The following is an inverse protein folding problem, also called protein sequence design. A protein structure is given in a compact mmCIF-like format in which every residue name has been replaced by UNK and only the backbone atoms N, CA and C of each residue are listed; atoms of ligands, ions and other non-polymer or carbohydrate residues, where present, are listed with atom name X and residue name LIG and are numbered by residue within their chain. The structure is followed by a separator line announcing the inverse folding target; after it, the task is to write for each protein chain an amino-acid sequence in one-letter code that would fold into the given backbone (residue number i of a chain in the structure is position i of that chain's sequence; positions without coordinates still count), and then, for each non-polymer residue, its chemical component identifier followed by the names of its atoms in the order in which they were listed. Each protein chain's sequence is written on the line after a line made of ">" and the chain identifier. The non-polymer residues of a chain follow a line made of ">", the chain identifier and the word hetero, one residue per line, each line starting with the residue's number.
data_IF_741225946817
#
_entry.id   IF_741225946817
#
_cell.length_a   1.000
_cell.length_b   1.000
_cell.length_c   1.000
_cell.angle_alpha   90.00
_cell.angle_beta   90.00
_cell.angle_gamma   90.00
#
_symmetry.space_group_name_H-M   'P 1'
#
loop_
_entity.id
_entity.type
_entity.pdbx_description
1 polymer ?
#
# COMPACT_ATOMS: atom_id res chain seq x y z
N UNK A 1 74.38 41.81 10.27
CA UNK A 1 75.06 42.67 10.04
C UNK A 1 76.97 42.32 10.05
N UNK A 2 77.49 41.93 11.37
CA UNK A 2 78.57 40.56 11.17
C UNK A 2 78.26 39.17 9.99
N UNK A 3 77.34 39.23 9.29
CA UNK A 3 77.28 37.48 8.57
C UNK A 3 77.86 38.14 7.17
N UNK A 4 77.35 39.49 7.19
CA UNK A 4 77.44 40.18 5.83
C UNK A 4 79.19 40.47 6.14
N UNK A 5 79.78 40.84 6.73
CA UNK A 5 81.06 41.40 7.10
C UNK A 5 82.25 40.19 7.10
N UNK A 6 81.56 39.07 7.50
CA UNK A 6 82.46 37.61 7.28
C UNK A 6 82.41 37.14 6.06
N UNK A 7 81.21 37.24 5.41
CA UNK A 7 81.19 37.01 4.11
C UNK A 7 82.00 37.52 2.63
N UNK A 8 81.82 38.90 3.05
CA UNK A 8 82.88 39.72 2.85
C UNK A 8 84.65 39.38 2.85
N UNK A 9 84.88 39.11 4.07
CA UNK A 9 86.03 38.48 4.36
C UNK A 9 86.40 37.60 4.06
N UNK A 10 85.74 35.73 4.07
CA UNK A 10 85.63 34.71 3.15
C UNK A 10 85.56 35.39 1.65
N UNK A 11 85.52 36.35 0.77
CA UNK A 11 85.38 36.92 -0.67
C UNK A 11 87.21 37.04 -0.79
N UNK A 12 87.30 38.25 0.27
CA UNK A 12 89.04 38.78 -0.04
C UNK A 12 89.82 37.52 -0.14
N UNK A 13 89.51 36.80 1.30
CA UNK A 13 90.73 35.65 1.54
C UNK A 13 90.38 34.69 0.48
N UNK A 14 89.76 34.45 -0.69
CA UNK A 14 89.52 33.57 -1.65
C UNK A 14 89.96 34.43 -2.75
N UNK A 15 90.06 35.64 -2.85
CA UNK A 15 91.09 36.44 -3.89
C UNK A 15 92.78 36.86 -3.26
N UNK A 16 93.15 35.62 -2.11
CA UNK A 16 94.31 36.19 -2.10
C UNK A 16 94.28 37.73 -1.44
N UNK A 17 93.56 38.02 -0.56
CA UNK A 17 93.80 39.56 -0.25
C UNK A 17 93.84 39.53 1.51
N UNK A 18 94.32 38.93 2.00
CA UNK A 18 94.01 38.21 3.44
C UNK A 18 94.17 39.90 4.19
N UNK A 19 94.86 40.74 4.17
CA UNK A 19 94.66 42.09 4.76
C UNK A 19 93.06 42.64 5.18
N UNK A 20 92.64 42.86 3.60
CA UNK A 20 91.06 43.05 3.58
C UNK A 20 90.60 42.09 4.14
N UNK A 21 90.67 40.99 4.09
CA UNK A 21 89.85 40.07 4.65
C UNK A 21 90.07 39.88 6.14
N UNK A 22 91.50 40.36 6.75
CA UNK A 22 91.16 40.67 8.24
C UNK A 22 90.46 42.03 8.90
N UNK A 23 90.50 42.98 7.94
CA UNK A 23 90.06 44.17 8.40
C UNK A 23 88.53 43.64 8.71
N UNK A 24 87.61 43.26 7.54
CA UNK A 24 86.03 42.64 8.00
C UNK A 24 85.86 41.50 8.76
N UNK A 25 86.47 40.40 8.98
CA UNK A 25 86.66 39.51 9.95
C UNK A 25 87.15 40.05 11.38
N UNK A 26 87.72 41.00 11.84
CA UNK A 26 87.95 41.76 12.91
C UNK A 26 86.39 42.85 13.22
N UNK A 27 86.07 43.24 12.23
CA UNK A 27 84.49 44.01 12.58
C UNK A 27 83.30 43.08 12.61
N UNK A 28 83.25 41.89 12.11
CA UNK A 28 82.79 40.91 11.98
C UNK A 28 82.79 40.17 13.54
N UNK A 29 83.52 39.88 13.63
CA UNK A 29 83.85 39.36 15.28
C UNK A 29 84.12 40.10 16.48
N UNK A 30 83.86 41.68 16.39
CA UNK A 30 83.42 42.65 17.46
C UNK A 30 82.50 42.80 17.59
N UNK A 31 81.54 42.54 16.09
CA UNK A 31 79.73 42.30 16.26
C UNK A 31 79.20 40.94 16.86
N UNK A 32 79.83 40.07 16.29
CA UNK A 32 79.49 38.69 16.83
C UNK A 32 79.77 38.71 18.25
N UNK A 33 81.08 38.95 18.65
CA UNK A 33 81.31 38.80 20.45
C UNK A 33 80.22 39.55 21.23
N UNK A 34 79.38 40.55 20.48
CA UNK A 34 78.40 41.14 21.56
C UNK A 34 76.75 39.89 21.62
N UNK A 35 76.57 39.24 20.74
CA UNK A 35 75.86 38.46 20.73
C UNK A 35 76.05 37.23 20.90
N UNK A 36 77.00 36.67 21.31
CA UNK A 36 77.45 35.12 21.94
C UNK A 36 77.33 34.08 20.86
N UNK A 37 77.22 34.20 19.54
CA UNK A 37 77.06 33.49 18.54
C UNK A 37 78.08 32.74 18.14
N UNK A 38 78.59 31.62 19.07
CA UNK A 38 79.67 30.66 19.15
C UNK A 38 79.89 30.00 17.61
N UNK A 39 78.49 30.02 16.82
CA UNK A 39 78.86 29.35 15.08
C UNK A 39 79.86 30.42 14.67
N UNK A 40 79.21 31.68 14.69
CA UNK A 40 79.34 32.98 13.79
C UNK A 40 80.62 32.67 14.32
N UNK A 41 81.04 32.96 15.72
CA UNK A 41 82.46 33.30 16.05
C UNK A 41 83.77 32.41 15.68
N UNK A 42 82.95 31.04 16.02
CA UNK A 42 83.79 29.95 15.07
C UNK A 42 84.59 30.01 13.83
N UNK A 43 83.72 30.22 13.34
CA UNK A 43 83.71 30.07 11.31
C UNK A 43 84.52 31.78 11.67
N UNK A 44 84.32 32.61 12.40
CA UNK A 44 84.96 33.91 11.93
C UNK A 44 86.92 33.95 12.32
N UNK A 45 86.56 32.98 13.21
CA UNK A 45 87.91 32.70 13.88
C UNK A 45 88.88 31.86 12.93
N UNK A 46 88.45 31.06 12.26
CA UNK A 46 88.73 30.09 11.32
C UNK A 46 89.25 30.97 10.16
N UNK A 47 88.65 32.03 9.61
CA UNK A 47 88.83 32.60 8.62
C UNK A 47 89.79 33.73 8.87
N UNK A 48 90.18 33.82 10.05
CA UNK A 48 91.19 34.98 10.64
C UNK A 48 92.18 34.23 10.78
N UNK A 49 92.35 32.91 10.88
CA UNK A 49 93.60 31.94 11.27
C UNK A 49 93.81 31.42 9.47
N UNK A 50 93.13 31.02 8.55
CA UNK A 50 93.58 31.10 6.69
C UNK A 50 93.85 32.43 6.50
N UNK A 51 93.76 33.50 6.89
CA UNK A 51 94.36 34.87 6.26
C UNK A 51 95.51 34.97 7.25
N UNK A 52 96.12 34.45 8.24
CA UNK A 52 97.56 34.87 8.54
C UNK A 52 98.30 33.41 8.11
N UNK A 53 97.83 32.89 8.35
CA UNK A 53 98.00 31.57 7.17
C UNK A 53 98.93 32.52 5.60
N UNK A 54 98.16 33.02 4.64
CA UNK A 54 98.37 33.35 3.74
C UNK A 54 99.25 34.11 3.79
N UNK A 55 99.38 34.94 5.18
CA UNK A 55 100.61 36.08 5.31
C UNK A 55 102.14 35.27 5.60
N UNK A 56 102.09 34.05 5.68
CA UNK A 56 102.88 33.07 5.94
C UNK A 56 103.19 33.11 7.74
N UNK A 57 101.95 34.21 8.48
CA UNK A 57 102.23 34.28 9.94
C UNK A 57 101.71 33.12 10.42
N UNK A 58 102.59 31.92 11.15
CA UNK A 58 101.80 30.38 11.31
C UNK A 58 101.48 30.76 12.45
N UNK A 59 102.15 31.47 13.49
CA UNK A 59 101.89 31.74 15.21
C UNK A 59 100.64 32.14 15.30
N UNK A 60 100.45 33.25 14.40
CA UNK A 60 98.67 33.95 14.84
C UNK A 60 97.88 32.94 13.81
N UNK A 61 98.25 32.20 13.31
CA UNK A 61 97.44 31.18 12.26
C UNK A 61 96.91 29.90 13.21
N UNK A 62 98.17 29.70 13.65
CA UNK A 62 97.88 28.72 15.07
C UNK A 62 96.88 28.92 16.43
N UNK A 63 97.05 30.10 16.57
CA UNK A 63 96.29 30.57 18.32
C UNK A 63 94.84 31.05 17.49
N UNK A 64 94.66 31.47 16.50
CA UNK A 64 92.78 31.88 15.56
C UNK A 64 92.55 30.23 15.48
N UNK A 65 92.70 29.51 14.63
CA UNK A 65 92.87 28.09 14.47
C UNK A 65 91.95 27.64 15.59
N UNK A 66 93.13 27.09 16.87
CA UNK A 66 92.98 27.04 18.61
C UNK A 66 91.77 27.23 18.79
N UNK A 67 91.33 28.45 18.92
CA UNK A 67 90.45 29.44 19.34
C UNK A 67 88.75 29.20 18.47
N UNK A 68 89.29 28.74 16.95
CA UNK A 68 88.48 28.66 16.42
C UNK A 68 87.34 27.28 16.71
N UNK A 69 88.72 26.07 16.95
CA UNK A 69 87.94 24.25 17.43
C UNK A 69 87.60 25.22 18.96
N UNK A 70 88.17 25.55 19.85
CA UNK A 70 87.62 25.76 21.06
C UNK A 70 86.17 26.24 21.15
N UNK A 71 85.80 27.58 20.44
CA UNK A 71 84.38 28.24 20.21
C UNK A 71 83.84 26.94 19.53
N UNK A 72 83.84 26.38 18.51
CA UNK A 72 83.57 25.45 17.74
C UNK A 72 82.90 24.08 18.57
N UNK A 73 83.46 24.06 19.60
CA UNK A 73 82.89 22.42 20.68
C UNK A 73 82.21 22.85 21.65
N UNK A 74 82.08 24.76 21.83
CA UNK A 74 80.61 24.94 22.48
C UNK A 74 79.70 25.03 21.33
N UNK A 75 79.14 24.59 20.62
CA UNK A 75 78.30 25.12 19.25
C UNK A 75 77.46 23.87 19.35
N UNK A 76 77.33 22.67 19.66
CA UNK A 76 76.60 21.22 19.64
C UNK A 76 77.14 20.98 18.13
N UNK A 77 77.71 22.06 16.72
CA UNK A 77 76.93 21.62 15.62
C UNK A 77 78.68 21.16 15.36
N UNK A 78 78.59 19.41 15.09
CA UNK A 78 79.70 19.10 14.27
C UNK A 78 80.49 19.37 13.02
N UNK A 79 79.55 20.07 12.25
CA UNK A 79 80.25 21.14 11.12
C UNK A 79 81.05 22.13 11.48
N UNK A 80 80.68 22.41 12.49
CA UNK A 80 81.70 23.69 12.46
C UNK A 80 82.98 22.99 13.51
N UNK A 81 83.32 21.83 14.20
CA UNK A 81 84.73 21.45 14.38
C UNK A 81 84.93 20.78 13.41
N UNK A 82 84.36 20.22 12.67
CA UNK A 82 84.86 19.86 11.19
C UNK A 82 85.85 20.86 10.58
N UNK A 83 85.11 22.52 10.36
CA UNK A 83 85.82 23.01 9.64
C UNK A 83 86.92 23.72 10.61
N UNK A 84 87.05 23.58 11.77
CA UNK A 84 88.12 23.82 13.04
C UNK A 84 89.25 22.93 12.70
N UNK A 85 89.07 21.33 12.63
CA UNK A 85 89.97 20.33 12.38
C UNK A 85 91.18 20.94 10.89
N UNK A 86 89.67 21.09 10.07
CA UNK A 86 90.81 21.36 8.86
C UNK A 86 91.67 22.58 8.50
N UNK A 87 91.13 23.53 9.39
CA UNK A 87 91.99 24.99 9.34
C UNK A 87 93.35 24.48 10.36
N UNK A 88 93.19 23.94 11.24
CA UNK A 88 94.21 22.77 11.98
C UNK A 88 95.22 22.33 11.56
N UNK A 89 94.55 21.37 10.50
CA UNK A 89 95.59 20.59 9.74
C UNK A 89 96.20 21.01 8.58
N UNK A 90 95.59 22.46 7.96
CA UNK A 90 96.27 23.11 7.17
C UNK A 90 97.42 24.03 7.83
N UNK A 91 96.86 24.82 9.04
CA UNK A 91 98.23 25.91 9.66
C UNK A 91 99.45 24.33 10.28
N UNK A 92 98.97 22.96 10.42
CA UNK A 92 100.36 22.58 10.64
C UNK A 92 101.16 21.31 9.96
N UNK A 93 100.39 21.44 8.71
CA UNK A 93 100.97 21.00 7.39
C UNK A 93 101.82 22.43 7.18
N UNK A 94 101.35 23.57 7.16
CA UNK A 94 102.78 25.04 6.62
C UNK A 94 103.79 25.01 7.79
N UNK A 95 103.44 24.63 9.04
CA UNK A 95 104.14 25.27 10.08
C UNK A 95 105.80 23.81 10.27
N UNK A 96 105.50 23.16 9.23
CA UNK A 96 106.30 21.39 9.12
C UNK A 96 106.15 20.18 9.90
N UNK A 97 105.12 20.30 10.60
CA UNK A 97 104.98 19.25 12.21
C UNK A 97 103.79 18.46 10.82
N UNK A 98 104.47 17.03 10.47
CA UNK A 98 103.76 16.09 9.58
C UNK A 98 102.77 15.14 11.01
N UNK A 99 103.26 14.82 11.85
CA UNK A 99 102.40 13.97 12.87
C UNK A 99 101.23 14.72 13.28
N UNK A 100 101.67 16.07 13.69
CA UNK A 100 99.94 17.12 14.09
C UNK A 100 99.40 16.96 13.01
N UNK A 101 99.49 17.25 12.03
CA UNK A 101 98.64 17.66 10.49
C UNK A 101 98.14 16.30 10.34
N UNK A 102 98.88 15.22 10.42
CA UNK A 102 97.88 13.70 10.30
C UNK A 102 97.00 13.43 11.27
N UNK A 103 97.19 13.77 12.54
CA UNK A 103 95.83 13.81 13.53
C UNK A 103 95.08 14.79 13.17
N UNK A 104 95.03 16.32 12.36
CA UNK A 104 93.75 16.72 12.34
C UNK A 104 93.53 16.30 10.88
N UNK A 105 93.82 15.96 10.45
CA UNK A 105 93.51 15.39 9.19
C UNK A 105 92.83 14.57 8.99
N UNK A 106 93.12 13.11 10.21
CA UNK A 106 92.15 12.41 10.81
C UNK A 106 90.88 12.08 11.19
N UNK A 107 90.83 13.68 11.91
CA UNK A 107 89.70 13.81 12.68
C UNK A 107 88.69 14.83 12.10
N UNK A 108 89.64 15.31 10.86
CA UNK A 108 88.29 15.97 9.85
C UNK A 108 87.71 15.41 8.76
N UNK A 109 88.48 14.28 8.62
CA UNK A 109 88.52 13.19 7.12
C UNK A 109 87.25 12.21 8.15
N UNK A 110 86.97 12.07 9.36
CA UNK A 110 86.33 11.03 9.77
C UNK A 110 84.96 11.86 10.24
N UNK A 111 85.12 13.09 10.69
CA UNK A 111 83.83 14.08 10.91
C UNK A 111 83.01 14.14 9.38
N UNK A 112 84.11 14.43 8.25
CA UNK A 112 83.46 14.64 6.58
C UNK A 112 82.95 13.54 6.78
N UNK A 113 83.26 12.13 6.81
CA UNK A 113 82.48 11.29 6.30
C UNK A 113 81.33 10.74 7.27
N UNK A 114 81.38 11.13 8.24
CA UNK A 114 80.46 10.90 9.17
C UNK A 114 78.96 11.58 8.95
N UNK A 115 79.44 13.39 8.94
CA UNK A 115 78.33 14.39 8.16
C UNK A 115 78.17 14.21 6.95
N UNK A 116 78.76 13.20 5.90
CA UNK A 116 78.11 12.83 4.60
C UNK A 116 76.93 11.83 4.69
N UNK A 117 77.36 11.21 5.35
CA UNK A 117 76.61 9.66 5.66
C UNK A 117 75.32 10.34 6.40
N UNK A 118 75.51 10.83 7.31
CA UNK A 118 74.40 11.23 7.87
C UNK A 118 73.35 12.43 7.21
N UNK A 119 73.86 13.13 6.46
CA UNK A 119 73.23 13.89 5.28
C UNK A 119 72.66 12.98 4.30
N UNK A 120 72.84 12.12 3.61
CA UNK A 120 72.38 11.07 3.08
C UNK A 120 71.05 10.34 3.57
N UNK A 121 71.51 10.10 4.77
CA UNK A 121 70.34 8.91 5.55
C UNK A 121 69.27 9.79 5.61
N UNK A 122 69.08 11.32 6.29
CA UNK A 122 68.20 11.92 6.07
C UNK A 122 67.38 12.51 5.02
N UNK A 123 68.32 12.20 3.85
CA UNK A 123 67.43 13.33 2.71
C UNK A 123 66.61 11.76 2.15
N UNK A 124 67.13 10.25 2.52
CA UNK A 124 66.67 9.30 2.45
C UNK A 124 65.22 9.00 2.73
N UNK A 125 65.60 9.67 4.52
CA UNK A 125 64.28 9.24 5.41
C UNK A 125 62.99 10.40 4.77
N UNK A 126 63.31 11.53 4.49
CA UNK A 126 62.66 12.57 4.06
C UNK A 126 62.07 12.05 2.74
N UNK A 127 62.63 11.40 2.32
CA UNK A 127 62.06 11.00 0.45
C UNK A 127 60.89 9.46 0.77
N UNK A 128 61.34 9.24 1.80
CA UNK A 128 60.55 7.99 2.00
C UNK A 128 59.35 8.38 2.71
N UNK A 129 59.20 9.68 3.66
CA UNK A 129 58.51 9.86 4.52
C UNK A 129 57.30 10.83 3.42
N UNK A 130 57.74 11.46 2.31
CA UNK A 130 56.89 12.40 1.38
C UNK A 130 56.86 11.06 0.24
N UNK A 131 56.98 10.14 -0.09
CA UNK A 131 56.33 8.76 -0.78
C UNK A 131 55.10 8.57 0.10
N UNK A 132 55.47 8.10 1.37
CA UNK A 132 54.23 7.30 2.12
C UNK A 132 53.41 8.44 2.55
N UNK A 133 53.62 9.53 2.38
CA UNK A 133 52.03 10.51 2.57
C UNK A 133 51.57 10.63 1.51
N UNK A 134 52.32 11.17 0.60
CA UNK A 134 51.52 10.86 -0.98
C UNK A 134 50.70 9.66 -0.61
N UNK A 135 51.31 8.44 -1.26
CA UNK A 135 50.95 7.49 -1.03
C UNK A 135 49.25 7.37 -0.21
N UNK A 136 49.49 8.06 0.98
CA UNK A 136 48.31 7.95 2.04
C UNK A 136 47.32 9.16 1.73
N UNK A 137 48.03 9.93 0.78
CA UNK A 137 46.91 11.45 0.31
C UNK A 137 46.26 10.26 -0.84
N UNK A 138 46.63 10.08 -1.43
CA UNK A 138 45.80 9.45 -3.08
C UNK A 138 44.80 7.96 -2.11
N UNK A 139 45.28 7.50 -1.50
CA UNK A 139 44.17 6.31 -0.81
C UNK A 139 42.95 7.26 -0.21
N UNK A 140 43.64 8.02 0.36
CA UNK A 140 42.43 8.90 1.59
C UNK A 140 41.49 9.50 -0.06
N UNK A 141 42.54 10.08 -0.88
CA UNK A 141 41.36 10.57 -1.80
C UNK A 141 40.26 9.54 -2.67
N UNK A 142 40.78 8.73 -2.58
CA UNK A 142 40.29 7.35 -3.33
C UNK A 142 39.14 6.93 -2.51
N UNK A 143 39.19 6.91 -1.31
CA UNK A 143 38.41 6.65 -0.13
C UNK A 143 37.13 7.44 -0.37
N UNK A 144 37.21 8.60 -0.20
CA UNK A 144 36.31 9.74 0.23
C UNK A 144 35.66 9.72 -0.96
N UNK A 145 36.02 9.45 -2.49
CA UNK A 145 35.33 9.50 -3.87
C UNK A 145 34.08 8.07 -3.62
N UNK A 146 34.87 6.90 -3.09
CA UNK A 146 33.94 5.79 -3.14
C UNK A 146 32.92 5.95 -2.07
N UNK A 147 33.27 6.42 -0.91
CA UNK A 147 32.42 6.91 -0.08
C UNK A 147 31.19 7.71 -0.05
N UNK A 148 31.44 8.52 -1.76
CA UNK A 148 30.30 9.67 -1.88
C UNK A 148 29.65 8.79 -2.63
N UNK A 149 30.21 8.24 -3.82
CA UNK A 149 29.42 6.88 -4.80
C UNK A 149 28.46 6.58 -3.90
N UNK A 150 29.42 5.69 -2.85
CA UNK A 150 28.25 4.92 -1.59
C UNK A 150 26.93 6.05 -1.31
N UNK A 151 27.53 6.57 -0.66
CA UNK A 151 25.72 7.81 -0.36
C UNK A 151 24.71 8.20 -1.42
N UNK A 152 25.69 8.92 -2.48
CA UNK A 152 24.40 8.74 -3.73
C UNK A 152 23.63 7.29 -4.24
N UNK A 153 24.26 6.08 -4.09
CA UNK A 153 23.65 4.93 -4.36
C UNK A 153 22.69 4.50 -3.11
N UNK A 154 23.36 4.69 -1.85
CA UNK A 154 22.40 4.69 -1.34
C UNK A 154 20.76 5.64 -1.05
N UNK A 155 20.81 6.87 -0.99
CA UNK A 155 20.24 7.51 -1.19
C UNK A 155 19.04 7.47 -2.52
N UNK A 156 19.32 6.66 -3.93
CA UNK A 156 18.86 6.31 -4.89
C UNK A 156 18.12 5.42 -4.22
N UNK A 157 18.59 4.51 -3.59
CA UNK A 157 18.26 3.15 -3.34
C UNK A 157 16.87 3.24 -2.72
N UNK A 158 17.23 4.23 -1.73
CA UNK A 158 16.14 4.39 -0.17
C UNK A 158 14.47 5.46 -1.44
N UNK A 159 15.11 6.56 -2.12
CA UNK A 159 13.99 7.13 -2.75
C UNK A 159 13.09 5.76 -3.64
N UNK A 160 13.65 4.96 -4.38
CA UNK A 160 13.12 3.84 -5.03
C UNK A 160 12.11 2.96 -4.28
N UNK A 161 12.92 2.35 -3.05
CA UNK A 161 11.59 1.77 -2.09
C UNK A 161 10.94 2.57 -1.58
N UNK A 162 10.91 3.97 -1.67
CA UNK A 162 9.79 4.87 -0.39
C UNK A 162 8.93 5.00 -1.93
N UNK A 163 9.14 5.17 -3.28
CA UNK A 163 8.33 4.74 -4.26
C UNK A 163 7.20 3.87 -4.10
N UNK A 164 8.10 2.45 -4.15
CA UNK A 164 7.39 1.60 -4.64
C UNK A 164 6.20 1.24 -3.14
N UNK A 165 6.58 1.43 -1.84
CA UNK A 165 5.84 1.68 -0.85
C UNK A 165 4.73 2.39 -0.98
N UNK A 166 4.58 3.62 -1.81
CA UNK A 166 3.58 4.32 -1.99
C UNK A 166 2.72 4.00 -3.03
N UNK A 167 3.37 3.44 -4.17
CA UNK A 167 2.51 2.55 -5.05
C UNK A 167 1.55 1.44 -4.25
N UNK A 168 2.08 0.64 -3.67
CA UNK A 168 1.59 -0.57 -3.08
C UNK A 168 0.80 0.05 -1.92
N UNK A 169 1.19 0.87 -1.27
CA UNK A 169 -0.24 1.77 -0.47
C UNK A 169 -1.24 1.89 -1.62
N UNK A 170 -1.14 2.77 -2.44
CA UNK A 170 -1.77 3.40 -3.20
C UNK A 170 -2.88 1.80 -3.69
N UNK A 171 -2.18 0.90 -4.32
CA UNK A 171 -2.64 -0.38 -4.66
C UNK A 171 -3.94 -0.88 -4.04
N UNK A 172 -3.60 -0.68 -2.49
CA UNK A 172 -4.57 -1.35 -1.42
C UNK A 172 -5.44 0.00 -0.86
N UNK A 173 -5.16 1.04 -1.41
CA UNK A 173 -5.95 1.94 -0.89
C UNK A 173 -7.85 1.80 -2.02
N UNK A 174 -7.08 1.89 -3.34
CA UNK A 174 -7.76 1.08 -4.21
C UNK A 174 -8.35 0.14 -3.83
N UNK A 175 -7.89 -0.90 -3.97
CA UNK A 175 -8.45 -2.16 -3.80
C UNK A 175 -9.45 -2.60 -2.84
N UNK A 176 -9.64 -1.41 -1.56
CA UNK A 176 -10.25 -1.87 -0.87
C UNK A 176 -11.70 -0.73 -0.79
N UNK A 177 -11.35 0.39 -1.79
CA UNK A 177 -12.15 1.39 -1.88
C UNK A 177 -13.28 0.66 -3.14
N UNK A 178 -12.57 -0.28 -3.94
CA UNK A 178 -13.38 -1.12 -5.23
C UNK A 178 -14.24 -1.93 -4.58
N UNK A 179 -13.77 -2.77 -3.26
CA UNK A 179 -14.36 -3.76 -2.65
C UNK A 179 -15.55 -3.19 -1.59
N UNK A 180 -15.31 -2.28 -1.14
CA UNK A 180 -16.66 -1.33 -0.15
C UNK A 180 -17.63 -0.74 -1.47
N UNK A 181 -16.83 -0.18 -2.87
CA UNK A 181 -18.05 0.35 -3.91
C UNK A 181 -19.17 -0.97 -4.16
N UNK A 182 -18.01 -1.72 -4.47
CA UNK A 182 -19.12 -3.20 -4.82
C UNK A 182 -20.03 -4.12 -3.87
N UNK A 183 -19.87 -3.52 -2.40
CA UNK A 183 -20.66 -4.41 -1.36
C UNK A 183 -22.31 -3.52 -1.47
N UNK A 184 -21.72 -1.46 -1.20
CA UNK A 184 -22.52 -0.71 -1.62
C UNK A 184 -23.72 -0.95 -2.72
N UNK A 185 -23.08 -0.88 -3.70
CA UNK A 185 -24.25 -1.69 -5.31
C UNK A 185 -24.63 -2.49 -4.84
N UNK A 186 -24.53 -3.67 -4.16
CA UNK A 186 -24.73 -5.10 -3.95
C UNK A 186 -26.13 -4.67 -2.87
N UNK A 187 -25.90 -3.70 -1.70
CA UNK A 187 -27.21 -3.72 -0.91
C UNK A 187 -27.77 -2.69 -1.60
N UNK A 188 -27.42 -1.40 -2.40
CA UNK A 188 -28.46 -0.72 -3.37
C UNK A 188 -29.35 -2.09 -3.98
N UNK A 189 -29.07 -2.50 -4.57
CA UNK A 189 -29.91 -3.46 -5.69
C UNK A 189 -30.62 -4.42 -5.28
N UNK A 190 -30.27 -4.92 -3.93
CA UNK A 190 -30.90 -6.21 -2.80
C UNK A 190 -32.01 -5.28 -2.61
N UNK A 191 -31.77 -4.25 -2.22
CA UNK A 191 -33.29 -3.40 -1.38
C UNK A 191 -34.48 -2.72 -2.64
N UNK A 192 -33.87 -2.34 -3.38
CA UNK A 192 -34.54 -2.20 -4.82
C UNK A 192 -35.08 -3.16 -5.10
N UNK A 193 -34.90 -4.31 -5.70
CA UNK A 193 -35.63 -5.97 -5.65
C UNK A 193 -36.72 -6.00 -4.64
N UNK A 194 -36.14 -5.82 -2.95
CA UNK A 194 -37.22 -5.71 -2.16
C UNK A 194 -38.65 -5.07 -2.33
N UNK A 195 -37.51 -3.43 -2.67
CA UNK A 195 -38.97 -2.97 -2.79
C UNK A 195 -40.06 -3.20 -4.12
N UNK A 196 -39.40 -3.67 -5.20
CA UNK A 196 -39.89 -4.17 -6.56
C UNK A 196 -41.07 -5.48 -5.93
N UNK A 197 -40.11 -6.21 -5.34
CA UNK A 197 -41.23 -7.40 -4.85
C UNK A 197 -42.70 -7.37 -4.07
N UNK A 198 -42.53 -5.49 -3.17
CA UNK A 198 -43.58 -5.54 -2.19
C UNK A 198 -44.34 -4.83 -3.10
N UNK A 199 -44.19 -4.25 -3.99
CA UNK A 199 -45.38 -3.31 -5.16
C UNK A 199 -46.12 -4.22 -5.86
N UNK A 200 -44.97 -5.62 -6.25
CA UNK A 200 -45.47 -6.17 -7.22
C UNK A 200 -46.98 -7.22 -6.48
N UNK A 201 -46.73 -7.40 -5.34
CA UNK A 201 -47.79 -8.52 -4.84
C UNK A 201 -48.92 -7.17 -4.04
N UNK A 202 -48.56 -6.11 -4.57
CA UNK A 202 -50.16 -5.21 -4.00
C UNK A 202 -50.93 -5.07 -5.53
N UNK A 203 -51.61 -6.25 -6.02
CA UNK A 203 -52.21 -5.90 -7.79
C UNK A 203 -53.05 -4.66 -7.36
N UNK A 204 -52.16 -3.83 -8.66
CA UNK A 204 -53.06 -2.78 -8.00
C UNK A 204 -54.59 -2.30 -9.04
N UNK A 205 -54.55 -3.01 -9.87
CA UNK A 205 -55.74 -3.43 -10.85
C UNK A 205 -57.05 -4.21 -9.46
N UNK A 206 -56.55 -4.41 -8.55
CA UNK A 206 -57.61 -5.02 -7.20
C UNK A 206 -57.60 -4.18 -6.09
N UNK A 207 -56.72 -3.51 -6.43
CA UNK A 207 -56.90 -2.14 -4.93
C UNK A 207 -57.58 -1.16 -5.81
N UNK A 208 -57.60 -0.79 -6.99
CA UNK A 208 -58.67 -0.24 -7.81
C UNK A 208 -59.81 -0.36 -8.33
N UNK A 209 -60.48 -1.72 -8.54
CA UNK A 209 -61.19 -2.13 -8.74
C UNK A 209 -62.18 -2.51 -7.20
N UNK A 210 -61.43 -2.71 -5.86
CA UNK A 210 -62.03 -2.23 -4.50
C UNK A 210 -62.29 -0.86 -4.22
N UNK A 211 -61.53 0.02 -4.73
CA UNK A 211 -62.08 1.11 -4.60
C UNK A 211 -63.32 1.77 -4.97
N UNK A 212 -63.63 1.06 -6.55
CA UNK A 212 -64.65 1.56 -7.20
C UNK A 212 -65.74 0.45 -6.80
N UNK A 213 -66.10 -0.60 -6.07
CA UNK A 213 -66.75 -1.18 -5.15
C UNK A 213 -67.35 -0.34 -3.81
N UNK A 214 -66.48 0.07 -3.44
CA UNK A 214 -66.71 0.72 -2.16
C UNK A 214 -67.28 2.12 -2.31
N UNK A 215 -67.15 2.75 -3.76
CA UNK A 215 -67.62 3.49 -4.26
C UNK A 215 -68.74 3.42 -4.52
N UNK A 216 -69.38 2.50 -5.01
CA UNK A 216 -70.85 1.90 -5.84
C UNK A 216 -71.39 1.98 -4.73
N UNK A 217 -71.06 1.41 -3.72
CA UNK A 217 -71.91 1.07 -2.57
C UNK A 217 -72.60 2.42 -1.71
N UNK A 218 -71.47 3.29 -1.80
CA UNK A 218 -71.69 4.63 -0.83
C UNK A 218 -72.88 5.48 -2.11
N UNK A 219 -72.60 5.00 -2.96
CA UNK A 219 -73.65 5.93 -3.88
C UNK A 219 -75.17 5.12 -4.05
N UNK A 220 -74.78 3.98 -3.88
CA UNK A 220 -76.45 2.77 -3.34
C UNK A 220 -77.09 3.38 -2.35
N UNK A 221 -76.24 4.20 -1.32
CA UNK A 221 -76.94 4.49 0.11
C UNK A 221 -76.69 3.14 0.81
N UNK A 222 -76.11 2.36 1.09
CA UNK A 222 -76.23 1.01 1.72
C UNK A 222 -74.61 0.95 2.71
N UNK A 223 -74.53 1.86 3.96
CA UNK A 223 -73.48 1.98 4.37
C UNK A 223 -73.03 1.31 5.21
N UNK A 224 -73.76 -0.19 5.17
CA UNK A 224 -73.76 -0.94 5.97
C UNK A 224 -72.50 -2.15 5.26
N UNK A 225 -73.04 -2.33 3.70
CA UNK A 225 -72.28 -3.21 2.99
C UNK A 225 -70.86 -2.47 2.61
N UNK A 226 -71.26 -1.07 2.58
CA UNK A 226 -69.91 -0.52 1.97
C UNK A 226 -68.62 -0.11 3.09
N UNK A 227 -69.56 -0.06 4.68
CA UNK A 227 -68.26 -0.63 5.78
C UNK A 227 -67.65 -2.34 5.59
N UNK A 228 -68.39 -3.27 5.24
CA UNK A 228 -68.15 -4.59 5.87
C UNK A 228 -67.16 -4.86 4.80
N UNK A 229 -67.07 -4.34 3.56
CA UNK A 229 -66.52 -4.24 2.22
C UNK A 229 -65.41 -3.46 2.59
N UNK A 230 -65.07 -2.63 3.23
CA UNK A 230 -64.34 -1.92 3.65
C UNK A 230 -63.38 -2.35 4.75
N UNK A 231 -64.00 -3.21 5.93
CA UNK A 231 -63.34 -3.91 6.51
C UNK A 231 -62.50 -5.18 6.08
N UNK A 232 -63.57 -5.66 5.32
CA UNK A 232 -62.74 -7.26 4.86
C UNK A 232 -61.72 -6.62 3.75
N UNK A 233 -61.85 -5.81 2.85
CA UNK A 233 -60.53 -5.18 1.91
C UNK A 233 -59.30 -4.75 2.68
N UNK A 234 -59.53 -4.25 3.79
CA UNK A 234 -57.91 -3.80 4.99
C UNK A 234 -57.67 -4.87 5.56
N UNK A 235 -58.28 -5.75 5.75
CA UNK A 235 -57.95 -6.91 6.41
C UNK A 235 -57.08 -7.90 5.22
N UNK A 236 -57.40 -7.98 4.36
CA UNK A 236 -57.07 -8.66 3.28
C UNK A 236 -55.40 -7.73 2.83
N UNK A 237 -55.80 -6.67 2.94
CA UNK A 237 -54.17 -5.67 2.48
C UNK A 237 -53.47 -5.93 3.34
N UNK A 238 -53.57 -5.79 5.05
CA UNK A 238 -53.15 -6.29 6.12
C UNK A 238 -52.13 -7.99 5.70
N UNK A 239 -52.82 -8.55 6.12
CA UNK A 239 -52.86 -10.20 5.32
C UNK A 239 -51.41 -10.60 4.18
N UNK A 240 -52.08 -9.80 3.09
CA UNK A 240 -51.13 -9.91 2.09
C UNK A 240 -49.73 -8.81 2.23
N UNK A 241 -49.88 -7.37 2.90
CA UNK A 241 -48.34 -6.77 3.58
C UNK A 241 -47.70 -8.08 3.94
N UNK A 242 -48.11 -8.74 5.94
CA UNK A 242 -47.72 -9.63 6.25
C UNK A 242 -46.66 -10.51 5.69
N UNK A 243 -48.30 -11.45 5.03
CA UNK A 243 -47.16 -12.66 4.52
C UNK A 243 -46.70 -12.34 3.32
N UNK A 244 -46.25 -11.30 2.73
CA UNK A 244 -45.02 -11.04 1.67
C UNK A 244 -43.73 -11.29 2.53
N UNK A 245 -43.46 -11.03 3.57
CA UNK A 245 -42.16 -10.90 3.93
C UNK A 245 -41.94 -12.09 4.64
N UNK A 246 -42.87 -13.33 4.51
CA UNK A 246 -42.50 -14.51 5.01
C UNK A 246 -42.31 -16.04 3.47
N UNK A 247 -41.32 -16.67 3.90
CA UNK A 247 -41.30 -17.59 3.23
C UNK A 247 -42.97 -18.70 2.65
N UNK A 248 -43.03 -18.96 4.62
CA UNK A 248 -44.20 -20.09 4.52
C UNK A 248 -44.97 -19.20 5.16
N UNK A 249 -46.39 -19.14 5.37
CA UNK A 249 -47.45 -19.51 6.52
C UNK A 249 -48.55 -20.61 6.63
N UNK A 250 -49.03 -20.64 7.86
CA UNK A 250 -50.17 -21.45 8.37
C UNK A 250 -51.33 -21.73 6.97
N UNK A 251 -51.22 -22.99 6.83
CA UNK A 251 -52.29 -23.19 5.98
C UNK A 251 -53.91 -22.40 5.88
N UNK A 252 -54.02 -22.39 7.73
CA UNK A 252 -54.94 -21.83 7.99
C UNK A 252 -55.33 -20.35 7.70
N UNK A 253 -53.68 -19.65 7.68
CA UNK A 253 -53.76 -18.32 7.32
C UNK A 253 -54.01 -17.95 5.89
N UNK A 254 -54.17 -19.07 5.10
CA UNK A 254 -53.98 -18.93 3.42
C UNK A 254 -55.71 -19.40 3.33
N UNK A 255 -56.06 -20.33 3.76
CA UNK A 255 -57.36 -20.67 3.95
C UNK A 255 -58.68 -19.57 4.16
N UNK A 256 -57.89 -18.65 5.01
CA UNK A 256 -58.65 -17.44 5.63
C UNK A 256 -58.45 -16.43 4.77
N UNK A 257 -57.20 -16.01 4.65
CA UNK A 257 -56.88 -14.96 3.12
C UNK A 257 -57.82 -15.54 1.89
N UNK A 258 -58.29 -16.73 0.98
CA UNK A 258 -58.42 -17.21 0.46
C UNK A 258 -60.50 -17.27 0.45
N UNK A 259 -60.67 -17.15 1.87
CA UNK A 259 -61.87 -16.94 2.06
C UNK A 259 -62.44 -15.26 1.86
N UNK A 260 -61.66 -14.65 2.59
CA UNK A 260 -61.98 -13.26 2.47
C UNK A 260 -61.84 -12.81 1.05
N UNK A 261 -60.71 -12.90 0.41
CA UNK A 261 -60.88 -12.63 -0.88
C UNK A 261 -61.89 -13.07 -1.81
N UNK A 262 -62.69 -14.38 -1.39
CA UNK A 262 -63.59 -14.72 -2.18
C UNK A 262 -65.08 -14.48 -1.94
N UNK A 263 -65.37 -13.76 -0.51
CA UNK A 263 -66.25 -13.14 -0.60
C UNK A 263 -66.50 -11.48 -0.95
N UNK A 264 -65.32 -11.14 -0.86
CA UNK A 264 -64.64 -9.47 -1.51
C UNK A 264 -65.07 -9.45 -2.78
N UNK A 265 -64.67 -10.36 -3.94
CA UNK A 265 -65.28 -10.62 -4.90
C UNK A 265 -66.50 -10.91 -5.12
N UNK A 266 -67.09 -12.01 -4.74
CA UNK A 266 -68.86 -12.45 -4.45
C UNK A 266 -69.29 -11.06 -4.52
N UNK A 267 -69.27 -10.36 -3.08
CA UNK A 267 -69.91 -8.89 -3.29
C UNK A 267 -70.34 -8.17 -4.40
N UNK A 268 -68.79 -8.16 -4.80
CA UNK A 268 -68.58 -7.01 -5.85
C UNK A 268 -69.31 -7.55 -7.15
N UNK A 269 -69.29 -8.73 -7.47
CA UNK A 269 -70.01 -9.18 -8.37
C UNK A 269 -71.32 -9.58 -8.04
N UNK A 270 -72.40 -9.21 -6.93
CA UNK A 270 -73.73 -9.29 -6.88
C UNK A 270 -73.96 -10.50 -6.44
N UNK A 271 -73.01 -11.33 -6.21
CA UNK A 271 -73.93 -13.01 -5.87
C UNK A 271 -73.78 -13.91 -7.26
N UNK A 272 -73.12 -13.21 -7.94
CA UNK A 272 -73.21 -13.89 -9.53
C UNK A 272 -72.49 -15.45 -9.12
N UNK A 273 -71.89 -15.50 -8.69
CA UNK A 273 -70.96 -17.01 -8.49
C UNK A 273 -71.03 -17.79 -6.60
N UNK A 274 -71.11 -18.73 -6.82
CA UNK A 274 -71.02 -19.67 -4.99
C UNK A 274 -69.73 -19.41 -4.93
N UNK A 275 -69.02 -20.28 -3.59
CA UNK A 275 -67.52 -20.95 -3.48
C UNK A 275 -67.84 -21.64 -2.20
N UNK A 276 -67.57 -22.55 -2.09
CA UNK A 276 -66.91 -23.31 -1.29
C UNK A 276 -65.24 -24.08 -0.82
N UNK A 277 -65.14 -23.89 0.42
CA UNK A 277 -63.91 -24.52 0.43
C UNK A 277 -63.90 -25.47 1.94
N UNK A 278 -63.44 -26.72 1.13
CA UNK A 278 -63.21 -27.87 2.06
C UNK A 278 -61.29 -28.61 2.81
N UNK A 279 -61.61 -28.35 3.65
CA UNK A 279 -60.29 -29.16 4.11
C UNK A 279 -60.78 -30.42 4.34
N UNK A 280 -59.63 -31.64 4.64
CA UNK A 280 -59.70 -33.04 5.48
C UNK A 280 -59.67 -32.73 6.96
N UNK A 281 -60.61 -33.63 7.55
CA UNK A 281 -60.22 -32.95 9.16
C UNK A 281 -59.17 -33.81 9.64
N UNK A 282 -58.05 -34.15 9.14
CA UNK A 282 -56.80 -35.18 9.69
C UNK A 282 -55.71 -33.75 8.96
N UNK A 283 -56.20 -32.28 8.13
CA UNK A 283 -55.36 -31.34 8.58
C UNK A 283 -55.08 -30.30 9.39
N UNK A 284 -54.31 -30.65 10.20
CA UNK A 284 -54.42 -29.29 11.74
C UNK A 284 -53.06 -28.35 10.63
N UNK A 285 -54.31 -27.48 10.15
CA UNK A 285 -54.35 -26.27 9.02
C UNK A 285 -53.54 -24.89 10.10
N UNK A 286 -53.35 -25.10 11.37
CA UNK A 286 -52.09 -24.05 11.94
C UNK A 286 -51.18 -24.55 12.02
N UNK A 287 -50.36 -25.81 12.05
CA UNK A 287 -49.21 -26.48 11.91
C UNK A 287 -48.82 -26.73 10.29
N UNK A 288 -49.65 -26.83 9.54
CA UNK A 288 -48.89 -27.21 8.08
C UNK A 288 -48.32 -25.44 7.62
N UNK A 289 -46.97 -25.63 6.69
CA UNK A 289 -46.93 -24.11 6.23
C UNK A 289 -46.93 -24.51 4.97
N UNK A 290 -47.79 -23.95 4.49
CA UNK A 290 -47.82 -23.59 2.59
C UNK A 290 -46.70 -22.39 2.47
N UNK A 291 -46.25 -21.92 1.03
CA UNK A 291 -46.16 -21.11 0.50
C UNK A 291 -47.41 -19.69 -0.18
N UNK A 292 -47.05 -18.49 0.50
CA UNK A 292 -47.89 -17.84 0.48
C UNK A 292 -48.38 -17.48 -1.05
N UNK A 293 -49.85 -17.45 -1.45
CA UNK A 293 -50.70 -16.98 -2.59
C UNK A 293 -50.44 -17.95 -3.49
N UNK A 294 -50.39 -19.00 -3.20
CA UNK A 294 -50.10 -19.93 -4.46
C UNK A 294 -51.32 -20.52 -5.12
N UNK A 295 -53.01 -20.50 -4.31
CA UNK A 295 -53.83 -20.47 -4.89
C UNK A 295 -54.31 -19.19 -5.24
N UNK A 296 -54.05 -18.21 -5.02
CA UNK A 296 -54.97 -16.86 -5.53
C UNK A 296 -54.88 -16.82 -7.13
N UNK A 297 -53.36 -17.02 -8.10
CA UNK A 297 -53.67 -16.82 -9.39
C UNK A 297 -54.43 -17.65 -10.17
N UNK A 298 -55.15 -18.85 -9.89
CA UNK A 298 -55.77 -19.47 -10.16
C UNK A 298 -57.29 -18.91 -9.62
N UNK A 299 -57.54 -18.67 -8.63
CA UNK A 299 -58.95 -17.93 -8.54
C UNK A 299 -59.10 -16.70 -8.89
N UNK A 300 -58.46 -15.90 -8.72
CA UNK A 300 -58.56 -14.66 -9.79
C UNK A 300 -58.59 -15.19 -11.26
N UNK A 301 -58.08 -15.83 -11.85
CA UNK A 301 -58.45 -16.44 -13.31
C UNK A 301 -59.51 -16.75 -13.08
N UNK A 302 -60.36 -17.45 -12.41
CA UNK A 302 -61.99 -18.57 -12.33
C UNK A 302 -62.88 -17.46 -12.01
N UNK A 303 -62.72 -15.98 -10.97
CA UNK A 303 -63.57 -15.02 -10.80
C UNK A 303 -63.63 -14.20 -12.31
N UNK A 304 -62.41 -13.62 -12.18
CA UNK A 304 -62.26 -12.42 -13.41
C UNK A 304 -62.37 -12.91 -15.30
N UNK A 305 -62.36 -14.04 -15.18
CA UNK A 305 -62.09 -14.76 -16.35
C UNK A 305 -63.44 -15.61 -16.87
N UNK A 306 -63.12 -16.95 -15.92
CA UNK A 306 -64.22 -17.96 -15.64
C UNK A 306 -65.94 -17.45 -15.92
N UNK A 307 -66.09 -16.66 -15.12
CA UNK A 307 -67.39 -16.40 -14.59
C UNK A 307 -67.71 -15.19 -15.24
N UNK A 308 -67.21 -13.88 -15.98
CA UNK A 308 -67.51 -12.61 -16.48
C UNK A 308 -68.34 -12.66 -17.64
N UNK A 309 -67.82 -14.28 -18.74
CA UNK A 309 -68.84 -14.15 -20.14
C UNK A 309 -69.90 -15.60 -19.40
N UNK A 310 -69.53 -15.89 -18.44
CA UNK A 310 -70.66 -17.29 -18.16
C UNK A 310 -71.93 -16.92 -18.02
N UNK A 311 -73.25 -17.71 -18.89
CA UNK A 311 -74.74 -17.76 -18.54
C UNK A 311 -74.71 -18.72 -17.55
N UNK A 312 -75.19 -18.30 -16.17
CA UNK A 312 -75.79 -18.63 -15.04
C UNK A 312 -74.45 -18.94 -13.73
N UNK A 313 -75.25 -19.23 -12.81
CA UNK A 313 -74.17 -18.80 -11.59
C UNK A 313 -73.03 -19.56 -11.70
N UNK A 314 -71.65 -19.01 -11.33
CA UNK A 314 -70.39 -19.59 -11.05
C UNK A 314 -70.63 -19.91 -10.08
N UNK A 315 -69.74 -20.99 -9.78
CA UNK A 315 -69.24 -21.75 -8.56
C UNK A 315 -67.33 -22.14 -8.75
N UNK A 316 -66.86 -21.89 -7.49
CA UNK A 316 -65.72 -22.70 -7.02
C UNK A 316 -65.50 -23.26 -6.05
N UNK A 317 -64.80 -24.56 -6.56
CA UNK A 317 -64.64 -25.43 -5.11
C UNK A 317 -62.93 -25.64 -5.00
N UNK A 318 -62.61 -25.42 -3.38
CA UNK A 318 -61.19 -25.95 -3.59
C UNK A 318 -61.51 -26.37 -2.09
N UNK A 319 -60.42 -27.46 -2.76
CA UNK A 319 -60.68 -28.61 -1.43
C UNK A 319 -59.15 -28.66 -0.96
N UNK A 320 -58.95 -29.14 0.40
CA UNK A 320 -57.20 -29.66 0.59
C UNK A 320 -57.32 -30.97 1.55
N UNK A 321 -56.44 -31.96 0.62
CA UNK A 321 -56.36 -33.41 0.33
C UNK A 321 -55.04 -33.64 1.20
N UNK A 322 -55.08 -34.40 2.03
CA UNK A 322 -53.60 -35.86 2.37
C UNK A 322 -53.62 -36.92 1.78
N UNK A 323 -52.63 -37.19 1.27
CA UNK A 323 -52.15 -37.67 0.38
C UNK A 323 -50.97 -38.31 0.09
N UNK A 324 -50.77 -39.48 0.82
CA UNK A 324 -49.18 -40.05 0.68
C UNK A 324 -48.26 -39.60 1.45
N UNK A 325 -48.86 -38.58 2.50
CA UNK A 325 -47.71 -37.74 2.86
C UNK A 325 -47.36 -36.40 2.43
N UNK A 326 -48.17 -36.16 1.42
CA UNK A 326 -48.23 -34.59 0.62
C UNK A 326 -49.83 -34.19 1.21
N UNK A 327 -49.58 -32.67 0.94
CA UNK A 327 -50.72 -31.83 0.67
C UNK A 327 -50.92 -31.63 -0.89
N UNK A 328 -52.12 -31.90 -1.44
CA UNK A 328 -53.14 -31.92 -2.69
C UNK A 328 -53.76 -30.43 -2.86
N UNK A 329 -53.75 -29.44 -2.98
CA UNK A 329 -55.12 -28.54 -3.42
C UNK A 329 -55.54 -28.69 -4.56
N UNK A 330 -56.92 -28.89 -4.61
CA UNK A 330 -57.63 -28.93 -5.74
C UNK A 330 -58.73 -27.59 -5.91
N UNK A 331 -58.44 -26.92 -7.11
CA UNK A 331 -59.28 -25.87 -7.54
C UNK A 331 -60.23 -26.31 -8.61
N UNK A 332 -61.08 -26.04 -8.35
CA UNK A 332 -62.30 -26.57 -9.52
C UNK A 332 -63.07 -25.48 -9.99
N UNK A 333 -63.10 -24.73 -11.00
CA UNK A 333 -64.07 -24.04 -11.56
C UNK A 333 -64.88 -24.11 -12.47
N UNK A 334 -66.41 -23.91 -12.40
CA UNK A 334 -67.26 -24.39 -13.79
C UNK A 334 -67.18 -22.98 -14.82
N UNK A 335 -66.37 -22.39 -15.03
CA UNK A 335 -66.07 -21.39 -16.02
C UNK A 335 -66.27 -21.50 -17.26
N UNK A 336 -66.11 -20.55 -18.20
CA UNK A 336 -65.87 -20.95 -19.68
C UNK A 336 -65.05 -22.24 -20.21
N UNK A 337 -64.10 -22.24 -19.57
CA UNK A 337 -63.08 -22.89 -19.90
C UNK A 337 -61.62 -22.11 -20.40
N UNK A 338 -60.55 -22.95 -20.81
CA UNK A 338 -59.64 -22.15 -21.13
C UNK A 338 -59.58 -22.18 -22.62
N UNK A 339 -59.97 -23.05 -23.59
CA UNK A 339 -59.98 -23.18 -24.89
C UNK A 339 -61.22 -22.04 -25.63
N UNK A 340 -61.77 -21.88 -24.67
CA UNK A 340 -62.96 -20.70 -25.11
C UNK A 340 -62.77 -19.48 -24.44
N UNK A 341 -61.83 -18.92 -23.78
CA UNK A 341 -61.52 -17.94 -23.04
C UNK A 341 -60.33 -17.61 -24.29
N UNK A 342 -59.66 -18.40 -24.61
CA UNK A 342 -58.26 -17.98 -25.62
C UNK A 342 -59.14 -17.40 -26.95
N UNK A 343 -60.15 -17.99 -27.39
CA UNK A 343 -60.59 -17.82 -28.88
C UNK A 343 -61.24 -16.24 -28.50
N UNK A 344 -61.77 -15.85 -27.39
CA UNK A 344 -62.58 -15.11 -27.07
C UNK A 344 -61.95 -13.21 -27.16
N UNK A 345 -60.18 -13.77 -26.40
CA UNK A 345 -59.84 -13.23 -26.31
C UNK A 345 -58.74 -12.25 -26.74
N UNK A 346 -58.86 -10.97 -27.23
CA UNK A 346 -56.91 -10.09 -27.84
C UNK A 346 -56.27 -9.94 -26.74
N UNK A 347 -55.88 -10.44 -25.62
CA UNK A 347 -55.30 -10.37 -24.65
C UNK A 347 -54.65 -11.99 -24.30
N UNK A 348 -53.66 -12.05 -24.99
CA UNK A 348 -52.87 -13.15 -24.63
C UNK A 348 -51.68 -13.30 -23.93
N UNK A 349 -51.44 -12.14 -23.45
CA UNK A 349 -50.05 -12.04 -22.99
C UNK A 349 -50.55 -12.59 -21.41
N UNK A 350 -51.34 -11.81 -20.63
CA UNK A 350 -51.32 -11.49 -19.17
C UNK A 350 -51.67 -12.96 -18.37
N UNK A 351 -52.62 -13.90 -18.77
CA UNK A 351 -53.11 -14.85 -17.97
C UNK A 351 -52.14 -16.07 -18.32
N UNK A 352 -51.48 -16.16 -19.17
CA UNK A 352 -50.84 -17.54 -19.32
C UNK A 352 -49.32 -17.21 -18.51
N UNK A 353 -49.43 -15.97 -18.03
CA UNK A 353 -48.11 -15.20 -17.53
C UNK A 353 -48.16 -15.44 -16.05
N UNK A 354 -49.40 -15.28 -14.88
CA UNK A 354 -49.74 -15.96 -14.05
C UNK A 354 -49.61 -17.57 -13.68
N UNK A 355 -49.89 -18.23 -14.67
CA UNK A 355 -49.79 -19.68 -14.25
C UNK A 355 -48.09 -20.11 -14.42
N UNK A 356 -47.66 -19.43 -15.10
CA UNK A 356 -46.05 -19.61 -15.55
C UNK A 356 -45.30 -19.24 -13.96
N UNK A 357 -45.44 -17.87 -13.87
CA UNK A 357 -44.97 -17.60 -12.86
C UNK A 357 -45.23 -18.61 -11.79
N UNK A 358 -46.29 -19.11 -11.22
CA UNK A 358 -46.35 -20.09 -10.55
C UNK A 358 -45.58 -21.40 -10.41
N UNK A 359 -45.47 -21.82 -11.83
CA UNK A 359 -44.75 -23.01 -12.13
C UNK A 359 -43.56 -22.94 -11.90
N UNK A 360 -43.05 -22.04 -12.32
CA UNK A 360 -41.75 -21.53 -12.20
C UNK A 360 -41.61 -21.48 -10.57
N UNK A 361 -42.53 -20.36 -9.89
CA UNK A 361 -41.97 -20.83 -8.62
C UNK A 361 -41.90 -22.13 -7.92
N UNK A 362 -42.98 -23.05 -8.14
CA UNK A 362 -42.57 -24.18 -7.49
C UNK A 362 -42.16 -25.03 -7.43
N UNK A 363 -41.34 -24.98 -8.86
CA UNK A 363 -40.16 -25.23 -9.30
C UNK A 363 -38.78 -25.11 -8.97
N UNK A 364 -38.37 -24.16 -8.58
CA UNK A 364 -37.69 -23.26 -7.62
C UNK A 364 -37.72 -23.69 -5.94
N UNK A 365 -38.62 -23.93 -5.60
CA UNK A 365 -38.85 -24.50 -4.28
C UNK A 365 -38.77 -26.17 -4.42
N UNK A 366 -38.91 -26.65 -5.19
CA UNK A 366 -38.32 -28.12 -5.78
C UNK A 366 -37.29 -28.43 -5.53
N UNK A 367 -36.20 -27.63 -5.63
CA UNK A 367 -35.15 -27.44 -5.92
C UNK A 367 -33.88 -27.17 -4.85
N UNK A 368 -35.09 -26.03 -3.96
CA UNK A 368 -33.99 -25.54 -3.07
C UNK A 368 -34.60 -26.82 -1.53
N UNK A 369 -35.40 -27.29 -1.51
CA UNK A 369 -36.43 -28.15 -0.78
C UNK A 369 -36.13 -29.95 -1.03
N UNK A 370 -35.63 -30.43 -1.75
CA UNK A 370 -35.00 -31.53 -2.40
C UNK A 370 -36.33 -32.37 -2.71
N UNK A 371 -37.83 -31.74 -2.79
CA UNK A 371 -38.84 -32.41 -2.99
C UNK A 371 -39.88 -32.08 -4.07
N UNK A 372 -40.82 -32.41 -3.99
CA UNK A 372 -41.23 -32.88 -5.49
C UNK A 372 -42.63 -31.59 -5.25
N UNK A 373 -42.65 -30.87 -6.08
CA UNK A 373 -43.63 -29.52 -5.81
C UNK A 373 -44.39 -29.97 -7.60
N UNK A 374 -45.66 -30.49 -7.59
CA UNK A 374 -46.14 -30.48 -9.11
C UNK A 374 -47.31 -29.25 -8.77
N UNK A 375 -47.87 -28.62 -10.68
CA UNK A 375 -49.00 -28.03 -10.60
C UNK A 375 -49.43 -28.93 -12.16
N UNK A 376 -50.39 -29.38 -12.26
CA UNK A 376 -51.68 -29.35 -12.95
C UNK A 376 -52.90 -29.03 -13.16
N UNK A 377 -52.74 -28.63 -14.57
CA UNK A 377 -54.04 -28.05 -14.63
C UNK A 377 -54.98 -28.36 -15.83
N UNK A 378 -55.86 -28.69 -15.64
CA UNK A 378 -56.69 -29.89 -16.18
C UNK A 378 -58.30 -29.06 -16.92
N UNK A 379 -58.77 -29.26 -18.13
CA UNK A 379 -59.71 -28.79 -18.77
C UNK A 379 -60.68 -29.97 -18.90
N UNK A 380 -62.07 -29.37 -17.67
CA UNK A 380 -63.10 -30.08 -17.84
C UNK A 380 -64.41 -29.87 -18.89
N UNK A 381 -64.45 -31.32 -19.44
CA UNK A 381 -65.43 -31.43 -20.45
C UNK A 381 -66.67 -31.83 -20.39
N UNK A 382 -67.84 -31.64 -19.99
CA UNK A 382 -69.05 -31.70 -20.49
C UNK A 382 -69.11 -33.09 -21.49
N UNK A 383 -70.32 -33.47 -21.56
CA UNK A 383 -70.77 -34.93 -22.08
C UNK A 383 -70.56 -34.68 -23.82
N UNK A 384 -71.14 -33.27 -24.10
CA UNK A 384 -71.04 -32.64 -24.86
C UNK A 384 -69.74 -32.90 -25.28
N UNK A 385 -68.85 -32.95 -25.03
CA UNK A 385 -67.29 -32.05 -25.38
C UNK A 385 -66.84 -30.84 -25.60
N UNK A 386 -67.55 -30.32 -25.17
CA UNK A 386 -67.64 -28.68 -24.41
C UNK A 386 -66.92 -28.52 -22.92
N UNK A 387 -65.61 -27.21 -23.10
CA UNK A 387 -65.39 -26.79 -21.94
C UNK A 387 -66.24 -26.70 -20.87
N UNK A 388 -66.31 -27.16 -19.70
CA UNK A 388 -67.28 -26.60 -18.73
C UNK A 388 -66.75 -26.24 -17.43
N UNK A 389 -65.47 -26.06 -17.47
CA UNK A 389 -64.55 -25.29 -16.37
C UNK A 389 -63.28 -25.39 -16.22
N UNK A 390 -62.28 -25.18 -15.32
CA UNK A 390 -60.76 -25.97 -15.18
C UNK A 390 -60.92 -26.40 -14.05
N UNK A 391 -59.86 -27.24 -13.69
CA UNK A 391 -59.12 -28.10 -12.25
C UNK A 391 -57.83 -27.83 -12.66
N UNK A 392 -57.48 -27.17 -11.08
CA UNK A 392 -56.15 -26.94 -11.02
C UNK A 392 -55.59 -28.20 -9.75
N UNK A 393 -54.42 -28.91 -9.85
CA UNK A 393 -54.82 -29.49 -9.02
C UNK A 393 -52.53 -29.22 -8.60
N UNK A 394 -52.69 -28.77 -6.82
CA UNK A 394 -51.00 -28.50 -6.66
C UNK A 394 -51.08 -29.19 -5.81
N UNK A 395 -49.92 -30.24 -6.03
CA UNK A 395 -49.30 -30.76 -4.98
C UNK A 395 -47.87 -30.36 -4.27
N UNK A 396 -47.95 -30.80 -3.05
CA UNK A 396 -46.45 -30.07 -2.47
C UNK A 396 -46.33 -31.03 -1.00
N UNK A 397 -45.03 -31.43 -0.63
CA UNK A 397 -44.54 -32.04 0.25
C UNK A 397 -44.97 -31.64 1.55
N UNK A 398 -45.27 -31.96 2.58
CA UNK A 398 -45.59 -31.32 3.92
C UNK A 398 -44.85 -31.02 4.68
N UNK A 399 -45.19 -29.77 5.29
CA UNK A 399 -43.88 -28.83 5.97
C UNK A 399 -44.07 -28.76 7.48
N UNK A 400 -43.60 -29.73 8.39
CA UNK A 400 -44.41 -29.79 9.71
C UNK A 400 -43.02 -28.38 10.04
N UNK A 401 -42.16 -27.90 9.56
CA UNK A 401 -41.37 -27.29 11.03
C UNK A 401 -40.02 -27.30 9.75
N UNK A 402 -39.94 -25.90 9.58
CA UNK A 402 -38.09 -25.60 8.82
C UNK A 402 -37.56 -24.83 9.97
#
# INVERSE_FOLDING_TARGET
>A
LDDCYKSIGISFLKEGEPDKALAYFNQALGLSGQEQDNINIAEILGGISQAYLLKNNQARALEYAQRSLETASLTGAPRMKMYAYKNLYEVWGRRGDPAKALEYFRLYSGMKDSLFIAGQFRAITEMEIKYQTEKKEQDIALLTEHNKVQELMIGSRTRFIVAIAIVFLLSLLIGYALLVNTRLKARHRASELENRLLRSQMNPHFIFNSLIAIQSYIYKKNPVSAGDYLSKFADLVRMTLENSRVEFVPLEKELNMLNIYLQLQMLRFGDTFSFDIEKDKNIEADIIKIPPMLTQPFIENAVEHGFRLKEGLGNIKVRCHKKAGDIEFIIEDNGVGREFAAQHKKAKHNQSMATMITRERLEVMGKKFKRKFTLEVIDLKGADGNAKGTRVVITMPFVESI
#
